data_IF_857947369343
#
_entry.id   IF_857947369343
#
_cell.length_a   1.000
_cell.length_b   1.000
_cell.length_c   1.000
_cell.angle_alpha   90.00
_cell.angle_beta   90.00
_cell.angle_gamma   90.00
#
_symmetry.space_group_name_H-M   'P 1'
#
loop_
_entity.id
_entity.type
_entity.pdbx_description
1 polymer ?
#
# COMPACT_ATOMS: atom_id res chain seq x y z
N UNK A 1 4.52 1.23 -6.84
CA UNK A 1 2.86 1.50 -6.10
C UNK A 1 2.65 2.55 -5.01
N UNK A 2 1.40 3.63 -4.93
CA UNK A 2 1.25 4.01 -4.05
C UNK A 2 1.62 4.03 -2.17
N UNK A 3 1.34 2.60 -2.00
CA UNK A 3 1.71 2.06 -0.76
C UNK A 3 3.06 2.22 -0.48
N UNK A 4 4.08 2.34 -1.69
CA UNK A 4 5.42 2.18 -1.04
C UNK A 4 6.01 3.17 -1.05
N UNK A 5 5.16 4.21 -1.44
CA UNK A 5 5.79 5.91 -1.17
C UNK A 5 4.98 6.16 -0.19
N UNK A 6 3.72 6.23 0.43
CA UNK A 6 3.31 6.87 1.61
C UNK A 6 3.81 5.91 2.81
N UNK A 7 4.00 4.56 2.88
CA UNK A 7 5.39 3.87 4.10
C UNK A 7 6.21 4.77 3.72
N UNK A 8 7.16 5.35 2.69
CA UNK A 8 8.40 5.57 3.06
C UNK A 8 8.12 6.98 3.63
N UNK A 9 7.01 7.64 3.16
CA UNK A 9 6.89 9.38 3.70
C UNK A 9 6.37 9.44 5.27
N UNK A 10 5.50 8.46 5.82
CA UNK A 10 5.92 7.72 7.11
C UNK A 10 6.95 7.50 7.92
N UNK A 11 7.69 6.48 7.27
CA UNK A 11 8.78 6.04 7.88
C UNK A 11 10.05 7.68 8.11
N UNK A 12 9.62 8.54 7.06
CA UNK A 12 10.72 9.71 6.48
C UNK A 12 9.99 10.93 8.33
N UNK A 13 8.41 10.29 8.51
CA UNK A 13 8.04 11.66 9.48
C UNK A 13 7.56 12.63 8.64
N UNK A 14 7.10 11.93 7.69
CA UNK A 14 5.85 12.82 6.37
C UNK A 14 4.63 12.72 6.80
N UNK A 15 3.85 13.36 6.79
CA UNK A 15 2.43 12.99 6.61
C UNK A 15 1.93 13.36 5.37
N UNK A 16 0.92 12.00 4.73
CA UNK A 16 0.42 12.69 3.70
C UNK A 16 -1.20 12.55 3.39
N UNK A 17 -1.41 12.33 5.08
CA UNK A 17 -3.33 12.21 4.41
C UNK A 17 -3.80 11.13 3.60
N UNK A 18 -3.19 10.64 3.82
CA UNK A 18 -3.50 9.20 2.93
C UNK A 18 -4.07 7.90 4.26
N UNK A 19 -5.59 7.49 4.38
CA UNK A 19 -5.80 6.70 4.88
C UNK A 19 -5.08 5.06 4.51
N UNK A 20 -4.05 4.66 5.32
CA UNK A 20 -3.61 3.60 5.16
C UNK A 20 -4.18 2.17 4.80
N UNK A 21 -5.14 2.16 5.31
CA UNK A 21 -5.94 0.98 5.37
C UNK A 21 -6.40 1.12 4.03
N UNK A 22 -7.62 1.71 4.19
CA UNK A 22 -8.01 1.92 2.35
C UNK A 22 -7.48 1.98 1.41
N UNK A 23 -6.32 2.67 1.57
CA UNK A 23 -4.90 2.19 0.41
C UNK A 23 -5.01 0.73 0.31
N UNK A 24 -4.70 0.31 1.52
CA UNK A 24 -4.42 -1.08 1.10
C UNK A 24 -5.25 -2.15 0.45
N UNK A 25 -6.48 -1.64 1.21
CA UNK A 25 -8.03 -2.48 0.26
C UNK A 25 -8.08 -2.20 -1.12
N UNK A 26 -8.03 -0.94 -1.54
CA UNK A 26 -8.18 -0.33 -3.00
C UNK A 26 -7.23 -0.65 -3.57
N UNK A 27 -5.48 -0.88 -3.52
CA UNK A 27 -4.49 -1.87 -4.02
C UNK A 27 -5.09 -3.28 -4.17
N UNK A 28 -5.72 -3.90 -3.24
CA UNK A 28 -6.09 -5.01 -3.84
C UNK A 28 -7.39 -5.14 -4.23
N UNK A 29 -8.37 -4.45 -4.22
CA UNK A 29 -9.58 -4.40 -5.53
C UNK A 29 -8.84 -4.33 -6.84
N UNK A 30 -7.92 -3.66 -6.55
CA UNK A 30 -7.09 -3.41 -8.04
C UNK A 30 -6.53 -4.36 -8.61
N UNK A 31 -5.88 -5.36 -7.83
CA UNK A 31 -4.88 -6.27 -8.19
C UNK A 31 -6.00 -7.48 -8.14
N UNK A 32 -7.23 -7.69 -7.79
CA UNK A 32 -8.23 -8.34 -8.18
C UNK A 32 -8.51 -8.57 -9.86
N UNK A 33 -8.48 -7.45 -10.42
CA UNK A 33 -8.76 -7.29 -11.93
C UNK A 33 -8.25 -8.18 -12.67
N UNK A 34 -9.07 -8.76 -13.73
CA UNK A 34 -8.77 -9.87 -14.29
C UNK A 34 -7.55 -9.39 -15.66
N UNK A 35 -6.27 -9.75 -15.39
CA UNK A 35 -4.84 -9.45 -16.33
C UNK A 35 -4.50 -8.08 -15.62
N UNK A 36 -5.06 -7.86 -14.17
CA UNK A 36 -4.06 -7.10 -13.27
C UNK A 36 -2.21 -7.38 -13.05
N UNK A 37 -1.56 -6.42 -13.05
CA UNK A 37 0.07 -6.73 -12.26
C UNK A 37 -0.16 -5.78 -11.88
N UNK A 38 0.06 -5.68 -10.22
CA UNK A 38 0.04 -4.98 -9.47
C UNK A 38 1.55 -4.86 -8.99
N UNK A 39 2.46 -3.37 -9.06
CA UNK A 39 3.73 -3.58 -9.41
C UNK A 39 3.91 -3.00 -7.84
N UNK A 40 3.22 -3.23 -6.46
CA UNK A 40 3.53 -2.41 -5.21
C UNK A 40 4.48 -4.00 -4.38
N UNK A 41 5.82 -3.40 -3.84
CA UNK A 41 6.88 -4.45 -3.25
C UNK A 41 6.12 -4.46 -1.76
N UNK A 42 5.12 -3.45 -0.94
CA UNK A 42 4.61 -3.63 0.18
C UNK A 42 3.47 -4.94 0.33
N UNK A 43 3.20 -5.55 -0.62
CA UNK A 43 2.15 -6.46 -0.70
C UNK A 43 2.73 -7.77 -0.50
N UNK A 44 4.24 -8.07 -0.76
CA UNK A 44 5.25 -9.03 0.09
C UNK A 44 5.56 -9.12 1.30
N UNK A 45 5.31 -8.08 2.22
CA UNK A 45 5.83 -7.38 2.99
C UNK A 45 4.60 -7.64 4.40
N UNK A 46 4.45 -8.65 5.15
CA UNK A 46 3.47 -9.37 5.55
C UNK A 46 3.19 -8.34 7.36
N UNK A 47 4.17 -7.88 7.70
CA UNK A 47 4.54 -7.14 9.28
C UNK A 47 3.99 -4.99 8.85
N UNK A 48 3.99 -5.04 7.27
CA UNK A 48 3.80 -3.60 6.89
C UNK A 48 2.27 -3.71 6.42
N UNK A 49 1.73 -4.77 6.15
CA UNK A 49 0.06 -5.28 6.01
C UNK A 49 -0.54 -5.59 7.33
N UNK A 50 -0.04 -6.13 8.59
CA UNK A 50 -0.60 -6.46 9.44
C UNK A 50 -0.81 -5.17 10.51
N UNK A 51 -0.01 -3.98 10.35
CA UNK A 51 0.06 -3.13 11.38
C UNK A 51 -0.92 -2.10 10.44
N UNK A 52 -2.32 -2.44 9.63
CA UNK A 52 -2.90 -1.95 9.13
C UNK A 52 -4.81 -2.30 9.78
#
# INVERSE_FOLDING_TARGET
ATEDVVWLFHRMGVETGIDWKGLLEAADLAAAVPGGTPGGRLRGVPAVRQAA
#
